data_IF_976584642756
#
_entry.id   IF_976584642756
#
_cell.length_a   1.000
_cell.length_b   1.000
_cell.length_c   1.000
_cell.angle_alpha   90.00
_cell.angle_beta   90.00
_cell.angle_gamma   90.00
#
_symmetry.space_group_name_H-M   'P 1'
#
loop_
_entity.id
_entity.type
_entity.pdbx_description
1 polymer ?
#
# COMPACT_ATOMS: atom_id res chain seq x y z
N UNK A 1 1.14 -11.40 -18.10
CA UNK A 1 2.11 -11.71 -16.43
C UNK A 1 2.56 -11.07 -15.95
N UNK A 2 2.17 -10.37 -14.88
CA UNK A 2 2.89 -9.88 -14.54
C UNK A 2 2.92 -10.45 -12.84
N UNK A 3 3.89 -11.62 -12.69
CA UNK A 3 4.15 -12.35 -11.38
C UNK A 3 4.39 -11.35 -10.22
N UNK A 4 3.90 -11.18 -9.07
CA UNK A 4 4.51 -10.41 -7.99
C UNK A 4 6.06 -10.17 -7.93
N UNK A 5 6.54 -8.95 -7.83
CA UNK A 5 7.82 -9.09 -7.38
C UNK A 5 8.48 -10.30 -6.70
N UNK A 6 9.63 -10.81 -7.09
CA UNK A 6 10.09 -12.23 -6.26
C UNK A 6 10.34 -11.74 -5.18
N UNK A 7 9.73 -12.33 -4.33
CA UNK A 7 9.96 -12.06 -2.77
C UNK A 7 11.18 -13.06 -2.36
N UNK A 8 12.24 -12.11 -2.04
CA UNK A 8 13.76 -12.57 -2.27
C UNK A 8 14.21 -11.77 -1.25
N UNK A 9 15.26 -12.33 -0.62
CA UNK A 9 15.83 -11.89 0.88
C UNK A 9 16.15 -10.49 1.08
N UNK A 10 16.69 -10.18 -0.13
CA UNK A 10 17.16 -8.57 -0.48
C UNK A 10 15.68 -7.62 -0.17
N UNK A 11 15.02 -8.37 -1.22
CA UNK A 11 13.51 -7.26 -0.85
C UNK A 11 12.36 -6.93 0.67
N UNK A 12 13.03 -8.22 1.28
CA UNK A 12 12.28 -8.21 2.29
C UNK A 12 12.04 -7.13 3.25
N UNK A 13 10.52 -6.70 3.91
CA UNK A 13 11.21 -5.73 5.33
C UNK A 13 11.96 -6.05 5.98
N UNK A 14 12.59 -4.89 6.62
CA UNK A 14 12.99 -5.41 8.15
C UNK A 14 13.35 -3.67 8.63
N UNK A 15 13.94 -3.85 10.07
CA UNK A 15 14.16 -2.81 10.96
C UNK A 15 15.43 -2.52 10.55
N UNK A 16 15.67 -1.04 10.11
CA UNK A 16 16.74 -0.43 9.66
C UNK A 16 16.84 1.25 10.33
N UNK A 17 17.71 1.47 11.03
CA UNK A 17 17.24 3.07 11.16
C UNK A 17 16.31 3.64 11.91
N UNK A 18 15.17 2.38 12.85
CA UNK A 18 14.46 2.65 13.24
C UNK A 18 13.03 2.70 12.22
N UNK A 19 12.93 2.09 10.98
CA UNK A 19 12.11 2.62 10.22
C UNK A 19 11.94 0.97 9.69
N UNK A 20 10.80 0.37 10.03
CA UNK A 20 10.08 -0.96 8.75
C UNK A 20 10.44 -0.45 7.36
N UNK A 21 11.70 -0.58 6.69
CA UNK A 21 12.19 -0.54 5.23
C UNK A 21 12.82 -1.87 4.54
N UNK A 22 12.65 -1.78 3.30
CA UNK A 22 13.53 -2.71 2.39
C UNK A 22 14.92 -1.83 2.08
N UNK A 23 15.67 -2.73 2.01
CA UNK A 23 17.50 -2.37 1.13
C UNK A 23 17.50 -3.47 0.42
N UNK A 24 16.41 -3.05 -0.89
CA UNK A 24 17.02 -4.08 -2.14
C UNK A 24 18.06 -3.79 -2.66
N UNK A 25 18.60 -5.01 -2.66
CA UNK A 25 20.06 -5.12 -3.83
C UNK A 25 20.41 -5.41 -5.10
N UNK A 26 18.39 -6.17 -5.56
CA UNK A 26 18.84 -6.59 -6.79
C UNK A 26 18.09 -4.98 -8.04
N UNK A 27 18.54 -6.05 -8.87
CA UNK A 27 18.27 -4.63 -10.61
C UNK A 27 16.51 -5.04 -10.65
N UNK A 28 16.15 -3.98 -11.64
CA UNK A 28 14.48 -4.33 -11.49
C UNK A 28 13.53 -4.55 -10.41
N UNK A 29 11.89 -4.95 -10.74
CA UNK A 29 11.37 -4.96 -9.69
C UNK A 29 11.57 -5.38 -8.19
N UNK A 30 11.36 -4.41 -7.33
CA UNK A 30 11.51 -4.55 -5.59
C UNK A 30 9.88 -4.85 -4.77
N UNK A 31 9.64 -5.08 -4.12
CA UNK A 31 8.28 -5.08 -2.96
C UNK A 31 8.88 -5.87 -1.57
N UNK A 32 8.53 -5.33 -0.66
CA UNK A 32 8.89 -5.91 0.75
C UNK A 32 7.20 -5.67 1.29
N UNK A 33 6.71 -6.66 1.97
CA UNK A 33 5.61 -7.08 2.53
C UNK A 33 5.61 -6.63 4.38
N UNK A 34 4.63 -6.54 4.96
CA UNK A 34 4.40 -6.95 5.93
C UNK A 34 2.83 -7.29 5.96
N UNK A 35 2.18 -8.19 6.45
CA UNK A 35 1.24 -8.72 6.54
C UNK A 35 0.70 -9.09 7.85
N UNK A 36 -0.37 -8.53 8.55
CA UNK A 36 -0.89 -8.76 10.10
C UNK A 36 -1.22 -9.98 9.88
N UNK A 37 -1.34 -11.03 11.09
CA UNK A 37 -1.96 -12.43 11.28
C UNK A 37 -3.85 -11.43 10.89
N UNK A 38 -4.19 -12.98 10.77
CA UNK A 38 -5.93 -12.78 10.92
C UNK A 38 -6.59 -12.04 12.06
N UNK A 39 -6.88 -10.97 11.35
CA UNK A 39 -7.69 -10.09 12.77
C UNK A 39 -8.93 -10.17 13.10
N UNK A 40 -9.51 -11.70 12.81
CA UNK A 40 -10.69 -12.36 13.44
C UNK A 40 -11.73 -11.17 13.15
N UNK A 41 -12.12 -10.36 12.16
CA UNK A 41 -13.19 -9.72 11.60
C UNK A 41 -12.96 -8.85 10.48
N UNK A 42 -13.64 -8.05 9.72
CA UNK A 42 -13.53 -7.48 8.29
C UNK A 42 -12.42 -6.29 8.70
N UNK A 43 -11.53 -5.81 8.30
CA UNK A 43 -11.09 -4.54 8.37
C UNK A 43 -11.75 -3.38 7.67
N UNK A 44 -11.82 -2.42 8.89
CA UNK A 44 -12.32 -1.28 8.69
C UNK A 44 -11.31 0.23 9.06
N UNK A 45 -10.22 -0.35 9.58
CA UNK A 45 -9.04 0.79 9.01
C UNK A 45 -7.66 0.15 8.99
N UNK A 46 -7.42 0.95 8.35
CA UNK A 46 -6.17 0.28 7.84
C UNK A 46 -5.28 1.74 7.51
N UNK A 47 -3.70 1.93 8.08
CA UNK A 47 -3.26 3.66 7.57
C UNK A 47 -1.80 3.29 8.33
N UNK A 48 -0.84 4.29 7.71
CA UNK A 48 0.37 3.99 7.87
C UNK A 48 0.98 5.68 8.10
N UNK A 49 2.39 6.14 8.91
CA UNK A 49 3.41 6.89 8.78
C UNK A 49 4.79 6.20 8.09
N UNK A 50 4.80 6.82 7.10
CA UNK A 50 6.22 6.71 6.38
C UNK A 50 6.68 8.18 5.87
N UNK A 51 8.03 7.90 5.57
CA UNK A 51 8.76 8.80 4.61
C UNK A 51 9.39 8.01 3.69
N UNK A 52 9.93 9.06 2.57
CA UNK A 52 10.35 8.67 1.12
C UNK A 52 11.83 9.13 1.31
N UNK A 53 13.30 7.77 0.85
CA UNK A 53 14.16 8.48 0.87
C UNK A 53 14.38 7.95 -1.04
N UNK A 54 14.95 9.02 -1.27
CA UNK A 54 15.45 9.52 -2.93
C UNK A 54 16.71 8.78 -3.01
N UNK A 55 16.65 7.94 -4.16
CA UNK A 55 17.97 7.10 -4.15
C UNK A 55 18.92 7.50 -5.70
N UNK A 56 18.25 8.22 -6.38
CA UNK A 56 18.81 8.56 -7.68
C UNK A 56 18.21 7.98 -8.81
N UNK A 57 17.27 7.16 -8.53
CA UNK A 57 16.10 6.95 -9.60
C UNK A 57 14.76 7.84 -9.53
N UNK A 58 13.93 6.84 -9.87
CA UNK A 58 12.26 7.31 -9.79
C UNK A 58 11.73 6.83 -8.71
N UNK A 59 10.48 7.09 -8.65
CA UNK A 59 9.45 7.07 -7.22
C UNK A 59 9.13 5.38 -6.77
N UNK A 60 9.75 5.25 -6.10
CA UNK A 60 9.27 4.52 -5.01
C UNK A 60 7.46 4.38 -4.44
N UNK A 61 6.54 3.51 -4.01
CA UNK A 61 5.12 3.62 -3.77
C UNK A 61 5.53 2.72 -2.12
N UNK A 62 4.47 3.07 -1.57
CA UNK A 62 3.91 3.14 -0.22
C UNK A 62 2.53 2.57 -0.87
N UNK A 63 2.35 0.84 -0.54
CA UNK A 63 0.74 0.39 -0.32
C UNK A 63 0.26 -0.13 0.70
N UNK A 64 -1.20 0.40 0.66
CA UNK A 64 -2.15 -0.29 2.04
C UNK A 64 -2.69 -0.96 1.19
N UNK A 65 -3.24 -2.32 1.66
CA UNK A 65 -3.94 -3.09 0.88
C UNK A 65 -5.04 -4.47 1.85
N UNK A 66 -6.11 -4.37 1.52
CA UNK A 66 -6.85 -5.45 2.14
C UNK A 66 -7.38 -6.64 1.35
N UNK A 67 -7.47 -7.78 2.72
CA UNK A 67 -7.52 -8.95 1.77
C UNK A 67 -7.91 -9.84 2.38
N UNK A 68 -8.89 -10.89 2.02
CA UNK A 68 -9.60 -12.16 2.43
C UNK A 68 -8.09 -12.78 2.99
N UNK A 69 -7.38 -13.35 2.43
CA UNK A 69 -6.35 -13.95 3.47
C UNK A 69 -5.53 -13.56 3.02
N UNK A 70 -3.97 -13.42 3.72
CA UNK A 70 -2.57 -13.05 3.63
C UNK A 70 -2.05 -13.00 1.93
N UNK A 71 -2.11 -11.84 1.34
CA UNK A 71 -1.70 -11.41 0.21
C UNK A 71 -1.94 -11.74 -0.65
N UNK A 72 -3.51 -12.75 -0.38
CA UNK A 72 -4.24 -13.13 -1.68
C UNK A 72 -5.55 -12.46 -2.09
N UNK A 73 -5.37 -12.34 -3.42
CA UNK A 73 -6.65 -11.41 -4.05
C UNK A 73 -8.06 -12.25 -3.58
N UNK A 74 -9.26 -11.89 -3.69
CA UNK A 74 -9.04 -9.97 -4.28
C UNK A 74 -8.79 -9.04 -3.01
N UNK A 75 -8.55 -7.91 -3.66
CA UNK A 75 -8.42 -6.49 -2.48
C UNK A 75 -9.46 -5.98 -2.40
N UNK A 76 -10.04 -5.79 -1.32
CA UNK A 76 -10.94 -4.70 -1.40
C UNK A 76 -10.76 -3.36 -1.24
N UNK A 77 -9.54 -3.39 -0.85
CA UNK A 77 -8.55 -2.02 -1.13
C UNK A 77 -7.18 -2.21 -1.16
N UNK A 78 -6.93 -1.04 -2.18
CA UNK A 78 -5.32 -1.24 -2.94
C UNK A 78 -4.88 0.02 -3.05
N UNK A 79 -4.69 1.27 -2.20
CA UNK A 79 -4.06 2.30 -1.88
C UNK A 79 -2.35 2.16 -2.25
N UNK A 80 -2.27 3.14 -3.42
CA UNK A 80 -0.93 3.25 -3.76
C UNK A 80 -0.42 4.69 -3.54
N UNK A 81 0.68 4.86 -2.84
CA UNK A 81 0.71 6.96 -2.79
C UNK A 81 2.49 6.97 -3.28
N UNK A 82 2.55 7.27 -4.15
CA UNK A 82 4.37 7.86 -4.68
C UNK A 82 4.22 9.13 -4.67
N UNK A 83 5.32 9.67 -4.69
CA UNK A 83 5.71 11.04 -4.16
C UNK A 83 4.77 12.05 -5.21
N UNK A 84 4.22 12.20 -6.14
CA UNK A 84 3.52 12.91 -7.48
C UNK A 84 2.13 12.41 -7.42
N UNK A 85 2.13 10.97 -7.12
CA UNK A 85 0.00 10.60 -6.98
C UNK A 85 -0.25 9.89 -6.00
N UNK A 86 -1.26 9.31 -6.48
CA UNK A 86 -2.45 8.33 -5.63
C UNK A 86 -3.32 7.28 -6.25
N UNK A 87 -2.89 6.15 -6.16
CA UNK A 87 -4.52 5.68 -6.57
C UNK A 87 -5.17 4.67 -5.64
N UNK A 88 -6.35 4.37 -5.74
CA UNK A 88 -6.87 3.92 -5.05
C UNK A 88 -8.12 3.07 -5.53
N UNK A 89 -7.90 1.44 -5.74
CA UNK A 89 -8.39 0.74 -7.08
C UNK A 89 -8.82 -0.60 -5.57
N UNK A 90 -9.13 -1.60 -6.60
CA UNK A 90 -9.55 -3.31 -6.15
C UNK A 90 -9.28 -3.96 -6.94
N UNK A 91 -8.76 -5.20 -6.16
CA UNK A 91 -8.29 -6.19 -6.84
C UNK A 91 -8.99 -7.32 -7.12
N UNK A 92 -9.32 -7.96 -8.51
CA UNK A 92 -10.09 -8.61 -8.22
C UNK A 92 -9.86 -10.43 -8.27
N UNK A 93 -10.53 -11.66 -8.30
CA UNK A 93 -9.91 -12.85 -7.87
C UNK A 93 -9.18 -12.94 -9.56
N UNK A 94 -8.33 -14.22 -9.08
CA UNK A 94 -7.32 -14.84 -10.28
C UNK A 94 -8.60 -15.48 -10.93
N UNK A 95 -7.86 -14.94 -12.28
CA UNK A 95 -9.18 -15.71 -13.50
C UNK A 95 -10.16 -14.80 -14.00
N UNK A 96 -10.61 -13.47 -13.82
CA UNK A 96 -11.16 -12.65 -13.88
C UNK A 96 -10.62 -11.45 -14.69
N UNK A 97 -10.52 -11.86 -15.77
CA UNK A 97 -9.74 -10.75 -17.08
C UNK A 97 -7.89 -11.20 -16.76
N UNK A 98 -7.13 -10.40 -17.24
CA UNK A 98 -5.99 -10.03 -17.17
C UNK A 98 -6.25 -9.28 -15.88
N UNK A 99 -6.34 -10.01 -14.80
CA UNK A 99 -5.02 -10.09 -13.88
C UNK A 99 -4.64 -7.77 -12.94
N UNK A 100 -5.47 -7.00 -13.57
CA UNK A 100 -4.91 -5.54 -13.22
C UNK A 100 -5.72 -5.30 -11.97
N UNK A 101 -5.21 -4.13 -11.34
CA UNK A 101 -5.62 -3.44 -10.46
C UNK A 101 -6.60 -2.85 -11.52
N UNK A 102 -7.78 -2.47 -11.23
CA UNK A 102 -8.80 -1.65 -11.31
C UNK A 102 -8.63 -0.49 -10.60
N UNK A 103 -8.42 0.68 -10.93
CA UNK A 103 -8.62 1.70 -10.38
C UNK A 103 -9.68 2.55 -10.44
N UNK A 104 -10.07 3.23 -9.58
CA UNK A 104 -11.45 3.30 -8.94
C UNK A 104 -11.57 5.06 -8.69
N UNK A 105 -10.24 5.32 -8.12
CA UNK A 105 -9.93 7.19 -7.89
C UNK A 105 -8.38 7.34 -8.17
N UNK A 106 -8.02 8.48 -8.83
CA UNK A 106 -6.70 8.37 -8.93
C UNK A 106 -6.72 10.13 -8.99
N UNK A 107 -5.68 10.38 -8.09
CA UNK A 107 -5.34 12.30 -8.19
C UNK A 107 -3.76 12.43 -8.01
N UNK A 108 -3.42 13.56 -8.74
CA UNK A 108 -1.56 13.95 -8.56
C UNK A 108 -1.73 14.93 -7.48
N UNK A 109 -0.91 15.08 -6.86
CA UNK A 109 -0.16 16.12 -5.53
C UNK A 109 -0.12 17.11 -6.22
N UNK A 110 -0.65 18.28 -5.84
CA UNK A 110 -0.21 19.94 -6.40
C UNK A 110 1.18 20.01 -6.22
N UNK A 111 1.76 19.62 -5.10
CA UNK A 111 2.83 19.88 -4.66
C UNK A 111 3.42 18.42 -4.04
N UNK A 112 4.64 17.72 -5.25
CA UNK A 112 5.38 16.77 -4.99
C UNK A 112 5.39 16.61 -3.08
N UNK A 113 5.34 15.37 -2.73
CA UNK A 113 5.71 14.74 -1.39
C UNK A 113 7.28 14.57 -1.94
N UNK A 114 7.66 15.41 -0.38
CA UNK A 114 9.71 15.30 -0.57
C UNK A 114 9.75 14.01 -0.21
N UNK A 115 11.36 13.84 -0.46
CA UNK A 115 12.26 12.19 -0.48
C UNK A 115 13.21 12.61 0.30
N UNK A 116 13.29 13.42 1.18
CA UNK A 116 14.42 13.68 1.72
C UNK A 116 14.72 12.62 2.83
N UNK A 117 14.33 11.83 3.12
CA UNK A 117 13.95 10.42 4.21
C UNK A 117 13.87 10.84 5.67
N UNK A 118 12.88 12.21 5.66
CA UNK A 118 12.97 12.81 7.29
C UNK A 118 11.78 13.34 7.32
N UNK A 119 11.05 13.56 6.62
CA UNK A 119 10.03 14.07 6.03
C UNK A 119 8.77 12.75 6.48
N UNK A 120 7.46 13.00 7.48
CA UNK A 120 7.21 12.05 7.92
C UNK A 120 5.73 12.26 7.18
N UNK A 121 4.99 11.24 6.52
CA UNK A 121 3.62 11.76 5.56
C UNK A 121 3.20 10.22 6.00
N UNK A 122 1.58 10.71 6.74
CA UNK A 122 0.33 9.85 6.75
C UNK A 122 -0.91 10.14 5.87
N UNK A 123 -1.36 8.57 5.50
CA UNK A 123 -2.40 8.15 5.31
C UNK A 123 -3.56 6.85 5.74
N UNK A 124 -4.51 7.11 5.81
CA UNK A 124 -5.82 6.04 6.70
C UNK A 124 -6.42 5.71 5.28
N UNK A 125 -7.02 4.34 5.56
CA UNK A 125 -8.69 4.11 5.00
C UNK A 125 -9.52 3.58 5.87
N UNK A 126 -10.39 4.31 6.30
CA UNK A 126 -11.39 3.72 6.59
C UNK A 126 -12.86 3.39 5.74
N UNK A 127 -13.26 2.11 6.24
CA UNK A 127 -13.94 1.40 5.87
C UNK A 127 -15.59 1.24 6.08
N UNK A 128 -16.57 1.65 5.49
CA UNK A 128 -18.17 1.18 5.94
C UNK A 128 -18.46 0.84 4.72
N UNK A 129 -18.79 -0.46 4.97
CA UNK A 129 -19.42 -1.56 3.74
C UNK A 129 -18.97 -1.65 2.54
N UNK A 130 -19.81 -0.36 1.38
CA UNK A 130 -19.04 -0.02 -0.23
C UNK A 130 -18.04 1.14 -0.05
N UNK A 131 -18.25 1.46 1.09
CA UNK A 131 -17.79 3.47 1.26
C UNK A 131 -16.53 3.15 1.83
N UNK A 132 -15.35 3.70 1.18
CA UNK A 132 -13.39 3.77 1.64
C UNK A 132 -13.92 5.45 1.84
N UNK A 133 -13.60 5.56 2.96
CA UNK A 133 -12.82 7.46 3.16
C UNK A 133 -11.22 7.56 3.65
N UNK A 134 -10.94 8.41 3.02
CA UNK A 134 -9.60 8.12 1.95
C UNK A 134 -8.39 9.51 2.99
N UNK A 135 -7.82 9.58 4.20
CA UNK A 135 -7.32 10.63 4.51
C UNK A 135 -6.09 10.54 3.99
N UNK A 136 -5.98 11.70 2.96
CA UNK A 136 -4.27 11.81 2.33
C UNK A 136 -3.30 12.00 2.77
N UNK A 137 -1.69 12.30 2.49
CA UNK A 137 -0.97 12.71 3.12
C UNK A 137 -0.51 14.66 2.80
N UNK A 138 -1.88 15.01 2.07
CA UNK A 138 -1.68 16.85 1.52
C UNK A 138 -2.40 17.35 2.38
N UNK A 139 -3.35 16.13 3.43
CA UNK A 139 -4.34 16.87 4.40
C UNK A 139 -5.62 17.01 3.64
N UNK A 140 -5.82 15.95 2.00
CA UNK A 140 -6.93 16.19 1.57
C UNK A 140 -8.03 14.85 2.03
N UNK A 141 -9.12 14.86 2.01
CA UNK A 141 -10.31 13.80 1.89
C UNK A 141 -11.13 13.64 0.92
N UNK A 142 -10.82 12.03 0.94
CA UNK A 142 -11.64 11.53 -0.59
C UNK A 142 -12.51 10.63 -0.06
N UNK A 143 -13.44 10.53 -0.73
CA UNK A 143 -14.65 9.20 -0.71
C UNK A 143 -15.17 8.40 -1.67
N UNK A 144 -14.45 6.83 -1.74
CA UNK A 144 -14.72 6.08 -2.80
C UNK A 144 -16.08 5.40 -2.37
N UNK A 145 -16.59 4.89 -3.32
CA UNK A 145 -18.03 3.96 -3.05
C UNK A 145 -18.07 3.31 -4.37
N UNK A 146 -17.60 1.87 -3.67
CA UNK A 146 -17.68 0.49 -5.08
C UNK A 146 -17.85 -0.31 -4.09
N UNK A 147 -19.41 -1.48 -4.40
CA UNK A 147 -19.91 -2.31 -4.04
C UNK A 147 -18.75 -3.63 -3.22
N UNK A 148 -17.87 -3.68 -4.47
CA UNK A 148 -16.81 -4.68 -4.38
C UNK A 148 -16.02 -4.35 -3.08
N UNK A 149 -15.96 -3.18 -2.27
CA UNK A 149 -15.10 -2.88 -1.27
C UNK A 149 -15.76 -3.80 0.05
N UNK A 150 -17.24 -3.84 0.00
CA UNK A 150 -18.02 -4.89 0.66
C UNK A 150 -17.42 -6.45 1.10
N UNK A 151 -18.05 -6.60 -0.46
CA UNK A 151 -18.04 -7.71 -0.86
C UNK A 151 -16.64 -8.75 -0.63
N UNK A 152 -15.77 -7.76 -0.63
CA UNK A 152 -14.42 -8.33 -0.90
C UNK A 152 -13.63 -7.88 0.38
N UNK A 153 -14.87 -7.71 1.18
CA UNK A 153 -13.93 -7.22 2.90
C UNK A 153 -13.73 -7.72 2.98
N UNK A 154 -12.29 -7.89 3.79
CA UNK A 154 -10.91 -9.11 4.29
C UNK A 154 -10.52 -8.93 5.77
N UNK A 155 -10.09 -9.74 6.26
CA UNK A 155 -9.38 -9.96 7.83
C UNK A 155 -7.67 -9.56 7.65
N UNK A 156 -7.23 -9.31 6.61
CA UNK A 156 -5.50 -9.12 6.42
C UNK A 156 -5.38 -7.79 5.92
N UNK A 157 -4.61 -6.84 7.17
CA UNK A 157 -3.86 -6.13 6.53
C UNK A 157 -2.46 -6.09 5.90
N UNK A 158 -2.22 -5.31 4.81
CA UNK A 158 -0.95 -5.80 4.17
C UNK A 158 -0.24 -4.61 3.45
N UNK A 159 1.21 -3.82 4.14
CA UNK A 159 1.80 -2.77 4.10
C UNK A 159 2.94 -3.36 2.89
N UNK A 160 3.41 -2.85 1.59
CA UNK A 160 4.21 -2.67 0.96
C UNK A 160 4.86 -1.57 0.90
N UNK A 161 6.61 -1.87 0.54
CA UNK A 161 7.14 -0.82 0.05
C UNK A 161 7.61 -1.33 -1.43
N UNK A 162 7.46 -1.18 -2.63
CA UNK A 162 7.59 -1.06 -4.01
C UNK A 162 8.70 -0.09 -4.26
N UNK A 163 8.94 -0.28 -5.55
CA UNK A 163 10.09 -0.28 -6.46
C UNK A 163 10.14 -0.62 -7.98
N UNK A 164 10.13 -0.05 -8.86
CA UNK A 164 10.24 -0.41 -10.46
C UNK A 164 11.73 -1.01 -10.73
N UNK A 165 12.25 -0.10 -10.07
CA UNK A 165 14.03 -0.43 -10.05
C UNK A 165 14.50 -0.11 -8.72
N UNK A 166 14.68 -0.90 -8.15
CA UNK A 166 14.63 -1.73 -6.19
C UNK A 166 15.81 -1.34 -5.84
N UNK A 167 16.94 -0.83 -6.80
CA UNK A 167 18.37 0.01 -6.40
C UNK A 167 18.02 1.22 -6.37
N UNK A 168 17.25 2.10 -7.38
CA UNK A 168 17.69 3.27 -7.87
C UNK A 168 16.18 4.44 -6.73
N UNK A 169 14.85 3.46 -7.27
CA UNK A 169 13.65 4.29 -6.76
C UNK A 169 13.67 4.47 -5.52
N UNK A 170 12.97 5.82 -5.26
CA UNK A 170 13.11 6.30 -4.10
C UNK A 170 12.31 4.76 -2.69
N UNK A 171 12.74 5.02 -1.67
CA UNK A 171 12.58 4.00 -0.30
C UNK A 171 11.88 4.06 0.36
N UNK A 172 10.61 3.70 0.69
CA UNK A 172 9.84 3.96 1.60
C UNK A 172 10.26 3.12 2.72
N UNK A 173 10.18 4.02 3.86
CA UNK A 173 10.44 3.33 5.49
C UNK A 173 8.98 3.90 6.33
N UNK A 174 8.61 2.81 6.43
CA UNK A 174 7.52 3.04 7.70
C UNK A 174 8.16 3.18 9.36
N UNK A 175 7.71 3.98 9.69
CA UNK A 175 7.55 4.70 10.98
C UNK A 175 6.61 4.14 12.20
N UNK A 176 5.03 3.97 10.90
CA UNK A 176 4.12 3.34 11.95
C UNK A 176 3.27 2.62 11.02
N UNK A 177 2.83 1.81 11.52
CA UNK A 177 1.47 0.96 10.69
C UNK A 177 0.38 0.61 11.36
N UNK A 178 -1.00 0.53 11.09
CA UNK A 178 -1.85 0.31 11.75
C UNK A 178 -3.21 -0.16 11.27
N UNK A 179 -3.64 -1.23 11.66
CA UNK A 179 -4.98 -1.74 11.38
C UNK A 179 -6.30 -2.20 11.97
N UNK A 180 -7.04 -1.50 12.05
CA UNK A 180 -8.53 -2.19 13.18
C UNK A 180 -9.45 -3.25 12.37
N UNK A 181 -10.39 -3.97 13.15
CA UNK A 181 -11.46 -4.78 12.95
C UNK A 181 -12.53 -4.58 13.55
N UNK A 182 -13.53 -4.75 12.40
CA UNK A 182 -14.67 -4.70 13.53
C UNK A 182 -14.68 -6.10 15.14
N UNK A 183 -14.90 -5.57 15.81
CA UNK A 183 -15.12 -7.30 17.20
C UNK A 183 -15.95 -8.04 16.68
N UNK A 184 -15.78 -9.14 16.57
CA UNK A 184 -16.99 -10.19 16.59
C UNK A 184 -17.23 -10.58 17.67
#
# INVERSE_FOLDING_TARGET
>A
MTTNPPDNVPTMLRVAGGKLTNASTVDGRAAGYYTSPNLGGQVTTIGARWTFTQRGGTRGAMALLISHGALHRPFSVHLVITPNLWTFGIWPPDGSVPGELETLQSQRFQVPLDEDGTQVYEAQVEINGERADIELPDGEHQTVIDQRIADWAGSFATFEAYSDQGLTDSRVGFTEIWAQSQRV
#
